data_IF_687304153730
#
_entry.id   IF_687304153730
#
_cell.length_a   1.000
_cell.length_b   1.000
_cell.length_c   1.000
_cell.angle_alpha   90.00
_cell.angle_beta   90.00
_cell.angle_gamma   90.00
#
_symmetry.space_group_name_H-M   'P 1'
#
loop_
_entity.id
_entity.type
_entity.pdbx_description
1 polymer ?
#
# COMPACT_ATOMS: atom_id res chain seq x y z
N UNK A 1 9.52 18.41 -1.41
CA UNK A 1 9.80 16.93 -2.42
C UNK A 1 8.19 16.34 -3.01
N UNK A 2 8.35 15.77 -4.54
CA UNK A 2 7.37 14.88 -4.80
C UNK A 2 8.02 13.98 -5.70
N UNK A 3 8.03 12.83 -5.42
CA UNK A 3 8.46 11.64 -6.31
C UNK A 3 7.18 10.34 -6.67
N UNK A 4 7.67 10.17 -7.86
CA UNK A 4 6.51 8.48 -8.01
C UNK A 4 7.68 7.59 -8.33
N UNK A 5 7.06 6.46 -7.75
CA UNK A 5 7.56 4.67 -7.61
C UNK A 5 7.10 4.40 -8.49
N UNK A 6 7.37 3.69 -9.33
CA UNK A 6 6.79 2.52 -9.98
C UNK A 6 6.72 1.37 -9.62
N UNK A 7 5.49 0.58 -9.03
CA UNK A 7 5.20 -0.28 -8.34
C UNK A 7 4.95 -1.51 -9.53
N UNK A 8 5.59 -2.61 -10.33
CA UNK A 8 5.33 -4.33 -10.90
C UNK A 8 4.26 -5.13 -9.75
N UNK A 9 3.38 -5.40 -10.03
CA UNK A 9 2.48 -6.54 -9.15
C UNK A 9 2.45 -7.39 -10.10
N UNK A 10 2.97 -9.09 -9.42
CA UNK A 10 3.25 -10.18 -10.49
C UNK A 10 1.91 -10.93 -9.16
N UNK A 11 1.14 -10.58 -8.55
CA UNK A 11 0.52 -11.12 -8.10
C UNK A 11 -1.16 -10.80 -8.24
N UNK A 12 -1.96 -11.39 -7.87
CA UNK A 12 -3.42 -11.21 -8.32
C UNK A 12 -4.20 -9.76 -7.15
N UNK A 13 -4.09 -10.63 -5.82
CA UNK A 13 -3.92 -10.30 -4.67
C UNK A 13 -2.66 -10.58 -3.78
N UNK A 14 -2.29 -9.33 -3.18
CA UNK A 14 -1.44 -9.13 -2.09
C UNK A 14 -0.49 -8.07 -1.66
N UNK A 15 0.29 -8.18 -0.54
CA UNK A 15 0.94 -6.98 0.23
C UNK A 15 2.26 -7.24 -0.32
N UNK A 16 2.43 -5.82 -0.94
CA UNK A 16 4.06 -5.77 -1.31
C UNK A 16 4.89 -5.03 -0.40
N UNK A 17 5.78 -5.43 0.04
CA UNK A 17 6.47 -4.25 1.34
C UNK A 17 7.18 -3.38 0.07
N UNK A 18 6.87 -2.28 0.42
CA UNK A 18 7.64 -1.25 -0.62
C UNK A 18 8.21 -0.18 0.75
N UNK A 19 8.79 -0.46 1.92
CA UNK A 19 9.19 0.22 3.02
C UNK A 19 10.51 1.10 2.32
N UNK A 20 11.23 0.03 1.55
CA UNK A 20 12.97 0.32 1.33
C UNK A 20 12.77 1.46 -0.10
N UNK A 21 11.52 1.49 -0.70
CA UNK A 21 11.17 2.25 -2.22
C UNK A 21 11.44 3.60 -1.97
N UNK A 22 10.48 3.59 -0.34
CA UNK A 22 10.15 4.45 -0.09
C UNK A 22 10.90 5.66 0.43
N UNK A 23 11.86 5.00 1.65
CA UNK A 23 13.47 5.15 2.51
C UNK A 23 14.00 5.68 1.41
N UNK A 24 14.64 5.38 -0.11
CA UNK A 24 15.37 5.61 -1.29
C UNK A 24 15.18 6.73 -1.36
N UNK A 25 13.89 7.46 -1.50
CA UNK A 25 13.32 9.15 -2.29
C UNK A 25 13.70 9.68 -1.34
N UNK A 26 13.58 9.27 -0.12
CA UNK A 26 13.45 10.63 1.02
C UNK A 26 15.02 10.86 1.17
N UNK A 27 14.96 12.67 1.42
CA UNK A 27 15.93 13.44 1.51
C UNK A 27 16.20 13.32 2.93
N UNK A 28 17.73 13.73 3.35
CA UNK A 28 18.46 13.49 4.84
C UNK A 28 17.69 14.81 5.62
N UNK A 29 16.19 14.68 5.84
CA UNK A 29 15.56 15.88 6.72
C UNK A 29 14.94 15.60 7.54
N UNK A 30 14.60 16.29 8.22
CA UNK A 30 13.25 15.26 9.63
C UNK A 30 11.86 16.29 8.61
N UNK A 31 10.79 15.60 9.21
CA UNK A 31 9.14 16.24 8.72
C UNK A 31 8.65 14.86 8.10
N UNK A 32 7.53 14.99 7.22
CA UNK A 32 6.44 14.10 7.57
C UNK A 32 6.22 13.93 5.89
N UNK A 33 6.15 12.56 5.82
CA UNK A 33 6.25 11.52 4.39
C UNK A 33 4.46 11.31 4.07
N UNK A 34 4.02 12.04 3.20
CA UNK A 34 2.94 11.21 2.42
C UNK A 34 3.08 10.27 1.70
N UNK A 35 1.98 9.18 1.26
CA UNK A 35 2.62 8.52 0.74
C UNK A 35 1.38 7.88 0.27
N UNK A 36 1.08 8.27 -1.14
CA UNK A 36 -0.19 7.89 -1.84
C UNK A 36 -0.65 6.97 -2.93
N UNK A 37 -1.48 6.30 -3.14
CA UNK A 37 -1.95 5.43 -4.25
C UNK A 37 -3.21 5.99 -5.15
N UNK A 38 -2.66 6.01 -6.58
CA UNK A 38 -3.66 6.84 -7.20
C UNK A 38 -4.62 5.98 -8.20
N UNK A 39 -4.43 4.59 -7.41
CA UNK A 39 -5.50 3.47 -7.99
C UNK A 39 -6.74 3.16 -7.17
N UNK A 40 -7.90 3.16 -7.81
CA UNK A 40 -8.95 2.63 -6.86
C UNK A 40 -9.51 0.93 -6.80
N UNK A 41 -8.13 0.71 -6.93
CA UNK A 41 -8.14 -1.24 -6.57
C UNK A 41 -6.96 -1.45 -6.18
N UNK A 42 -6.14 -0.59 -5.46
CA UNK A 42 -5.21 -1.09 -4.43
C UNK A 42 -5.20 0.21 -3.79
N UNK A 43 -4.56 -0.04 -2.25
CA UNK A 43 -4.15 0.65 -1.32
C UNK A 43 -2.87 0.90 -0.66
N UNK A 44 -2.97 1.26 0.56
CA UNK A 44 -1.46 1.59 1.05
C UNK A 44 -1.79 1.75 2.34
N UNK A 45 -0.81 0.60 2.89
CA UNK A 45 -1.03 0.18 4.53
C UNK A 45 0.54 0.11 5.12
N UNK A 46 0.63 0.00 7.05
CA UNK A 46 1.36 -0.13 7.70
C UNK A 46 1.19 -1.69 8.60
N UNK A 47 1.71 -2.32 8.42
CA UNK A 47 1.89 -3.59 9.12
C UNK A 47 2.75 -4.43 9.36
N UNK A 48 2.59 -5.90 10.23
CA UNK A 48 3.90 -6.54 10.30
C UNK A 48 4.28 -6.91 8.97
N UNK A 49 5.71 -6.73 8.88
CA UNK A 49 6.54 -7.19 7.95
C UNK A 49 7.49 -8.27 8.40
N UNK A 50 7.52 -8.97 9.81
CA UNK A 50 8.88 -10.22 10.06
C UNK A 50 8.00 -11.39 9.47
N UNK A 51 6.94 -11.43 9.65
CA UNK A 51 6.18 -12.85 9.73
C UNK A 51 5.49 -12.44 7.95
N UNK A 52 6.04 -13.16 6.82
CA UNK A 52 4.76 -13.57 5.68
C UNK A 52 3.35 -14.22 5.77
N UNK A 53 3.17 -14.82 6.86
CA UNK A 53 2.04 -15.20 7.05
C UNK A 53 0.72 -14.20 7.43
N UNK A 54 0.98 -13.39 8.07
CA UNK A 54 0.21 -12.22 8.55
C UNK A 54 -0.18 -11.25 7.13
N UNK A 55 0.61 -11.04 6.47
CA UNK A 55 0.56 -10.76 5.37
C UNK A 55 -0.58 -11.23 4.19
N UNK A 56 0.01 -12.97 4.48
CA UNK A 56 -1.28 -13.70 3.34
C UNK A 56 -3.02 -14.10 4.48
N UNK A 57 -2.60 -14.22 5.79
CA UNK A 57 -3.62 -14.22 6.68
C UNK A 57 -4.68 -12.85 5.58
N UNK A 58 -4.08 -11.70 6.21
CA UNK A 58 -5.13 -10.64 5.67
C UNK A 58 -6.14 -10.65 4.51
N UNK A 59 -4.46 -11.25 3.19
CA UNK A 59 -5.25 -11.04 1.80
C UNK A 59 -6.49 -12.47 1.74
N UNK A 60 -6.59 -13.60 2.80
CA UNK A 60 -7.19 -14.65 2.22
C UNK A 60 -8.68 -13.91 3.51
N UNK A 61 -8.07 -13.42 4.24
CA UNK A 61 -9.51 -12.96 4.95
C UNK A 61 -10.24 -11.91 4.74
N UNK A 62 -9.15 -10.76 3.64
CA UNK A 62 -10.07 -10.13 2.94
C UNK A 62 -11.20 -10.68 1.66
N UNK A 63 -10.88 -12.17 1.54
CA UNK A 63 -11.57 -12.12 0.31
C UNK A 63 -12.33 -12.96 0.94
N UNK A 64 -12.55 -13.81 2.23
CA UNK A 64 -13.57 -14.18 2.73
C UNK A 64 -14.57 -13.04 2.85
N UNK A 65 -14.57 -12.22 3.38
CA UNK A 65 -15.41 -11.36 4.11
C UNK A 65 -15.73 -10.38 2.64
N UNK A 66 -15.39 -10.15 1.51
CA UNK A 66 -15.57 -9.50 0.25
C UNK A 66 -15.27 -10.07 -0.77
N UNK A 67 -16.27 -11.57 -1.00
CA UNK A 67 -15.70 -12.52 -2.15
C UNK A 67 -15.96 -11.94 -3.62
N UNK A 68 -15.21 -11.80 -4.90
CA UNK A 68 -15.85 -11.63 -5.58
C UNK A 68 -16.97 -11.65 -6.51
N UNK A 69 -17.64 -12.66 -6.14
CA UNK A 69 -19.42 -13.08 -6.63
C UNK A 69 -19.81 -13.16 -5.62
N UNK A 70 -20.38 -11.85 -4.92
CA UNK A 70 -21.10 -11.54 -4.07
C UNK A 70 -22.75 -10.60 -4.57
N UNK A 71 -22.19 -10.95 -6.25
CA UNK A 71 -23.53 -10.36 -6.90
C UNK A 71 -23.41 -8.56 -6.87
N UNK A 72 -22.28 -8.03 -6.93
CA UNK A 72 -22.00 -6.89 -7.20
C UNK A 72 -22.56 -6.18 -8.86
N UNK A 73 -22.92 -4.99 -8.96
CA UNK A 73 -23.79 -4.92 -10.10
C UNK A 73 -22.73 -5.05 -10.92
N UNK A 74 -21.21 -3.89 -10.60
CA UNK A 74 -19.92 -3.46 -11.75
C UNK A 74 -19.59 -4.41 -12.82
N UNK A 75 -19.67 -4.80 -14.06
CA UNK A 75 -19.28 -5.47 -14.67
C UNK A 75 -18.32 -6.07 -14.88
N UNK A 76 -17.17 -4.77 -14.69
CA UNK A 76 -15.55 -5.62 -14.96
C UNK A 76 -15.33 -6.08 -13.81
N UNK A 77 -16.09 -6.58 -12.90
CA UNK A 77 -15.86 -7.37 -11.75
C UNK A 77 -14.38 -7.29 -11.07
N UNK A 78 -14.17 -6.73 -10.85
CA UNK A 78 -13.28 -6.04 -9.97
C UNK A 78 -14.00 -4.59 -7.92
N UNK A 79 -15.53 -4.82 -8.38
CA UNK A 79 -15.76 -4.43 -7.01
C UNK A 79 -15.44 -4.84 -5.88
N UNK A 80 -14.84 -6.27 -5.68
CA UNK A 80 -13.89 -6.68 -4.68
C UNK A 80 -13.08 -5.49 -4.16
N UNK A 81 -12.08 -5.72 -5.12
CA UNK A 81 -11.04 -4.64 -5.27
C UNK A 81 -11.46 -3.02 -4.81
N UNK A 82 -12.09 -2.93 -5.28
CA UNK A 82 -12.43 -1.41 -4.90
C UNK A 82 -13.21 -0.83 -3.78
N UNK A 83 -14.09 -2.05 -2.76
CA UNK A 83 -14.34 -2.20 -1.46
C UNK A 83 -13.00 -2.32 -0.69
N UNK A 84 -12.11 -3.06 -1.06
CA UNK A 84 -10.83 -3.16 0.25
C UNK A 84 -10.39 -2.18 -0.15
N UNK A 85 -9.61 -1.61 -1.33
CA UNK A 85 -9.24 -0.19 -1.29
C UNK A 85 -10.00 0.83 -0.74
N UNK A 86 -10.81 0.86 -0.68
CA UNK A 86 -11.58 2.43 0.19
C UNK A 86 -11.95 1.73 1.28
N UNK A 87 -11.82 0.55 1.87
CA UNK A 87 -11.74 0.53 3.39
C UNK A 87 -9.87 0.45 4.06
N UNK A 88 -9.17 0.30 3.29
CA UNK A 88 -7.92 0.03 3.32
C UNK A 88 -6.96 1.75 3.69
N UNK A 89 -7.58 2.59 2.58
CA UNK A 89 -7.05 3.34 2.60
C UNK A 89 -6.12 3.81 1.44
N UNK A 90 -6.33 4.48 0.91
CA UNK A 90 -4.93 5.19 -0.50
C UNK A 90 -3.94 6.44 -0.35
N UNK A 91 -4.19 6.72 0.98
CA UNK A 91 -2.87 7.26 1.51
C UNK A 91 -2.72 6.96 2.96
N UNK A 92 -1.56 7.29 3.31
CA UNK A 92 -0.76 7.21 5.14
C UNK A 92 0.45 7.77 4.93
N UNK A 93 0.87 9.03 5.95
CA UNK A 93 1.28 9.46 6.41
C UNK A 93 2.68 9.04 7.53
N UNK A 94 3.49 8.97 7.50
CA UNK A 94 5.07 8.80 8.60
C UNK A 94 5.85 9.93 9.07
N UNK A 95 6.00 9.40 9.99
CA UNK A 95 7.29 10.52 10.47
C UNK A 95 8.78 10.26 9.67
N UNK A 96 9.55 11.18 9.45
CA UNK A 96 10.98 11.28 8.89
C UNK A 96 11.91 12.03 9.75
N UNK A 97 12.92 11.19 10.67
CA UNK A 97 13.87 11.77 11.44
C UNK A 97 15.48 11.59 10.69
N UNK A 98 15.66 12.76 10.62
CA UNK A 98 17.32 12.17 10.16
C UNK A 98 17.66 11.65 8.62
N UNK A 99 16.33 11.62 7.81
CA UNK A 99 15.95 11.07 6.66
C UNK A 99 15.80 9.43 6.87
N UNK A 100 15.24 9.56 8.32
CA UNK A 100 14.63 7.46 8.31
C UNK A 100 13.42 7.52 8.61
N UNK A 101 13.00 6.83 8.08
CA UNK A 101 11.45 6.83 8.43
C UNK A 101 11.24 6.12 9.65
N UNK A 102 10.43 6.76 10.39
CA UNK A 102 10.18 5.91 11.90
C UNK A 102 8.79 5.14 11.65
N UNK A 103 9.70 3.68 11.99
CA UNK A 103 8.31 2.90 12.19
C UNK A 103 8.57 2.07 13.41
N UNK A 104 8.03 1.29 14.39
CA UNK A 104 7.79 0.15 15.20
C UNK A 104 8.71 -0.87 14.50
N UNK A 105 9.17 -1.61 15.20
CA UNK A 105 10.18 -2.77 15.05
C UNK A 105 9.86 -3.57 14.10
N UNK A 106 8.30 -4.07 14.26
CA UNK A 106 7.82 -4.96 13.08
C UNK A 106 7.03 -4.25 11.76
N UNK A 107 7.27 -2.94 11.83
CA UNK A 107 6.44 -1.90 10.88
C UNK A 107 6.80 -2.21 10.02
N UNK A 108 6.08 -2.38 8.63
CA UNK A 108 6.73 -2.16 7.49
C UNK A 108 5.40 -1.76 6.52
N UNK A 109 5.52 -0.72 5.68
CA UNK A 109 4.58 -0.18 4.75
C UNK A 109 4.71 -1.07 3.34
N UNK A 110 3.35 -1.34 3.05
CA UNK A 110 2.51 -1.94 2.13
C UNK A 110 2.05 -1.25 1.21
N UNK A 111 2.13 -1.88 -0.07
CA UNK A 111 1.45 -1.43 -0.97
C UNK A 111 0.37 -3.05 -1.44
N UNK A 112 -0.64 -2.45 -1.58
CA UNK A 112 -1.92 -3.47 -1.44
C UNK A 112 -2.45 -3.41 -2.48
N UNK A 113 -2.37 -4.59 -3.28
CA UNK A 113 -2.52 -4.88 -5.30
C UNK A 113 -3.94 -5.94 -4.47
N UNK A 114 -4.97 -5.54 -5.34
CA UNK A 114 -6.20 -6.50 -4.97
C UNK A 114 -6.74 -6.97 -6.85
N UNK A 115 -6.01 -6.04 -7.42
CA UNK A 115 -6.27 -5.93 -9.34
C UNK A 115 -5.60 -5.95 -9.78
N UNK A 116 -4.55 -7.27 -9.43
CA UNK A 116 -2.75 -7.75 -10.27
C UNK A 116 -3.36 -8.68 -11.46
N UNK A 117 -2.17 -8.86 -11.59
CA UNK A 117 -1.24 -8.30 -12.22
C UNK A 117 -1.07 -6.93 -12.87
N UNK A 118 -0.60 -5.70 -12.43
CA UNK A 118 -0.54 -4.48 -12.88
C UNK A 118 0.70 -3.44 -12.68
N UNK A 119 0.78 -2.43 -13.59
CA UNK A 119 2.05 -1.83 -13.36
C UNK A 119 1.41 -0.58 -12.82
N UNK A 120 1.90 -0.69 -11.37
CA UNK A 120 0.75 0.53 -10.37
C UNK A 120 2.41 1.42 -10.27
N UNK A 121 1.77 2.63 -9.27
CA UNK A 121 2.48 3.75 -9.07
C UNK A 121 1.75 4.14 -7.65
N UNK A 122 2.80 4.52 -7.03
CA UNK A 122 2.66 5.36 -5.71
C UNK A 122 3.59 6.92 -5.39
N UNK A 123 2.80 7.74 -4.73
CA UNK A 123 3.32 9.14 -4.92
C UNK A 123 3.81 9.21 -3.74
N UNK A 124 4.77 9.89 -3.23
CA UNK A 124 5.47 10.33 -1.90
C UNK A 124 5.88 11.68 -2.22
N UNK A 125 5.34 12.53 -1.13
CA UNK A 125 5.37 13.63 -0.68
C UNK A 125 5.95 13.92 0.25
N UNK A 126 7.06 14.11 0.47
CA UNK A 126 8.00 15.35 1.82
C UNK A 126 7.42 16.55 1.47
N UNK A 127 7.22 16.73 3.15
CA UNK A 127 6.88 17.58 3.96
C UNK A 127 8.00 17.80 5.23
N UNK A 128 9.33 19.36 5.12
CA UNK A 128 9.93 19.35 5.53
C UNK A 128 9.47 20.10 7.10
N UNK A 129 10.33 19.35 8.55
CA UNK A 129 9.57 20.07 9.08
C UNK A 129 10.32 20.42 10.47
#
# INVERSE_FOLDING_TARGET
MLEKINIKTDCHKCLLNITDKIQQVLPKKNGICLIFVPHTTAAITINEGADKDVSLDIVNHLQKLIPKNAGFLHIEGNSDAHIVSSLIGTSLEVIVENGKIILGVWQKIFFVEFDGPRNRSVYVKFIEG
#
